data_IF_758507347551
#
_entry.id   IF_758507347551
#
_cell.length_a   1.000
_cell.length_b   1.000
_cell.length_c   1.000
_cell.angle_alpha   90.00
_cell.angle_beta   90.00
_cell.angle_gamma   90.00
#
_symmetry.space_group_name_H-M   'P 1'
#
loop_
_entity.id
_entity.type
_entity.pdbx_description
1 polymer ?
#
# COMPACT_ATOMS: atom_id res chain seq x y z
N UNK A 1 13.90 -0.36 -19.27
CA UNK A 1 13.68 -0.77 -18.20
C UNK A 1 12.59 -1.94 -17.40
N UNK A 2 13.05 -3.01 -17.85
CA UNK A 2 12.40 -4.39 -18.20
C UNK A 2 11.51 -4.74 -17.35
N UNK A 3 10.33 -5.47 -17.29
CA UNK A 3 9.50 -5.43 -16.11
C UNK A 3 9.98 -6.90 -14.71
N UNK A 4 11.31 -7.11 -15.26
CA UNK A 4 11.96 -8.26 -14.17
C UNK A 4 12.06 -6.72 -12.77
N UNK A 5 12.68 -5.66 -13.37
CA UNK A 5 13.36 -4.83 -11.92
C UNK A 5 11.79 -4.32 -11.35
N UNK A 6 10.67 -3.99 -11.54
CA UNK A 6 9.65 -3.59 -11.11
C UNK A 6 9.36 -5.12 -10.18
N UNK A 7 9.28 -5.78 -10.47
CA UNK A 7 8.62 -6.94 -9.52
C UNK A 7 9.69 -7.32 -8.35
N UNK A 8 10.89 -7.29 -8.61
CA UNK A 8 12.18 -7.39 -7.98
C UNK A 8 11.98 -6.34 -6.78
N UNK A 9 11.96 -4.96 -7.09
CA UNK A 9 11.66 -3.89 -6.38
C UNK A 9 10.35 -4.32 -5.01
N UNK A 10 8.97 -4.58 -5.92
CA UNK A 10 8.00 -4.68 -5.11
C UNK A 10 8.40 -5.84 -4.08
N UNK A 11 8.90 -7.00 -4.39
CA UNK A 11 9.11 -8.18 -3.56
C UNK A 11 9.90 -7.96 -2.38
N UNK A 12 11.00 -6.95 -2.54
CA UNK A 12 12.01 -6.07 -1.85
C UNK A 12 11.07 -5.29 -0.81
N UNK A 13 10.23 -4.99 -1.16
CA UNK A 13 9.73 -3.68 -0.26
C UNK A 13 8.71 -5.17 0.36
N UNK A 14 7.97 -6.02 -0.04
CA UNK A 14 7.48 -6.81 0.68
C UNK A 14 8.15 -7.55 2.26
N UNK A 15 9.40 -7.98 1.48
CA UNK A 15 10.27 -8.43 2.32
C UNK A 15 10.69 -7.90 3.18
N UNK A 16 10.87 -6.61 3.41
CA UNK A 16 11.23 -5.44 4.15
C UNK A 16 10.01 -5.47 5.38
N UNK A 17 9.44 -4.81 4.85
CA UNK A 17 7.73 -5.36 5.61
C UNK A 17 7.29 -6.37 6.46
N UNK A 18 7.55 -7.32 6.01
CA UNK A 18 7.43 -8.51 6.31
C UNK A 18 8.80 -9.32 7.26
N UNK A 19 10.23 -8.68 7.14
CA UNK A 19 11.01 -9.00 8.09
C UNK A 19 11.19 -7.52 9.11
N UNK A 20 10.52 -5.92 9.18
CA UNK A 20 10.17 -5.53 10.03
C UNK A 20 9.13 -5.89 11.10
N UNK A 21 7.98 -6.47 10.53
CA UNK A 21 7.15 -7.17 11.47
C UNK A 21 7.59 -8.59 12.53
N UNK A 22 8.10 -9.43 11.36
CA UNK A 22 8.93 -10.22 12.52
C UNK A 22 9.92 -10.32 13.21
N UNK A 23 10.51 -8.84 12.65
CA UNK A 23 11.66 -8.71 13.74
C UNK A 23 11.29 -7.97 14.93
N UNK A 24 9.83 -7.49 15.35
CA UNK A 24 8.78 -7.28 16.15
C UNK A 24 8.02 -8.16 16.88
N UNK A 25 8.34 -9.40 16.33
CA UNK A 25 7.13 -10.73 17.08
C UNK A 25 8.06 -11.36 17.63
N UNK A 26 9.22 -11.32 16.52
CA UNK A 26 10.22 -13.00 17.20
C UNK A 26 11.27 -11.96 18.35
N UNK A 27 10.70 -10.99 18.86
CA UNK A 27 11.70 -10.37 20.02
C UNK A 27 13.24 -9.74 19.63
N UNK A 28 13.53 -9.09 18.57
CA UNK A 28 14.65 -8.44 18.99
C UNK A 28 14.80 -7.32 19.52
N UNK A 29 14.02 -6.94 20.80
CA UNK A 29 13.92 -5.71 21.46
C UNK A 29 12.17 -6.12 22.89
N UNK A 30 12.27 -5.80 23.79
CA UNK A 30 11.32 -5.93 24.93
C UNK A 30 10.09 -5.94 25.08
N UNK A 31 9.82 -7.33 24.69
CA UNK A 31 8.13 -7.38 25.13
C UNK A 31 7.38 -6.74 25.35
N UNK A 32 6.68 -5.65 24.94
CA UNK A 32 5.98 -5.14 25.60
C UNK A 32 3.92 -6.06 24.77
N UNK A 33 2.93 -6.29 26.02
CA UNK A 33 2.00 -6.86 25.77
C UNK A 33 1.05 -5.58 24.68
N UNK A 34 0.78 -5.92 23.29
CA UNK A 34 -0.41 -5.59 22.44
C UNK A 34 -1.12 -4.85 22.89
N UNK A 35 -1.25 -3.04 22.92
CA UNK A 35 -2.26 -2.33 23.82
C UNK A 35 -3.33 -2.86 22.43
N UNK A 36 -4.94 -2.55 23.09
CA UNK A 36 -5.61 -2.40 21.51
C UNK A 36 -5.44 -1.70 20.81
N UNK A 37 -4.56 -0.25 21.09
CA UNK A 37 -4.47 0.69 20.11
C UNK A 37 -3.11 0.61 19.52
N UNK A 38 -2.57 -0.43 19.57
CA UNK A 38 -1.49 -1.31 18.71
C UNK A 38 -2.50 -1.59 17.49
N UNK A 39 -3.37 -2.51 18.31
CA UNK A 39 -4.04 -3.29 17.12
C UNK A 39 -4.85 -2.88 16.19
N UNK A 40 -5.34 -1.67 16.09
CA UNK A 40 -5.53 -0.56 15.10
C UNK A 40 -4.42 -0.05 14.10
N UNK A 41 -3.32 0.03 14.68
CA UNK A 41 -2.41 0.30 14.10
C UNK A 41 -1.67 -0.41 13.43
N UNK A 42 -1.93 -2.13 13.46
CA UNK A 42 -1.61 -3.25 12.95
C UNK A 42 -2.63 -3.48 11.46
N UNK A 43 -3.98 -3.30 11.89
CA UNK A 43 -5.33 -3.93 11.22
C UNK A 43 -4.92 -2.75 9.66
N UNK A 44 -4.43 -1.90 9.51
CA UNK A 44 -4.68 -0.97 8.02
C UNK A 44 -3.64 -1.68 7.52
N UNK A 45 -1.97 -1.57 7.93
CA UNK A 45 -0.90 -2.34 7.35
C UNK A 45 -0.81 -3.62 7.14
N UNK A 46 -1.92 -4.45 7.64
CA UNK A 46 -2.17 -5.81 7.45
C UNK A 46 -3.30 -5.61 5.96
N UNK A 47 -4.29 -4.82 5.86
CA UNK A 47 -5.28 -4.98 4.86
C UNK A 47 -4.34 -4.37 3.70
N UNK A 48 -3.27 -3.24 3.78
CA UNK A 48 -2.06 -3.15 2.34
C UNK A 48 -1.43 -4.46 1.73
N UNK A 49 -0.65 -5.44 2.66
CA UNK A 49 -0.03 -5.92 2.76
C UNK A 49 -0.91 -7.11 1.66
N UNK A 50 -2.18 -7.56 2.27
CA UNK A 50 -3.36 -8.20 1.65
C UNK A 50 -3.75 -7.78 0.28
N UNK A 51 -4.21 -6.23 0.13
CA UNK A 51 -3.98 -5.73 -1.44
C UNK A 51 -3.14 -5.79 -2.46
N UNK A 52 -1.59 -5.80 -1.67
CA UNK A 52 -0.59 -5.78 -2.16
C UNK A 52 -0.38 -7.40 -3.12
N UNK A 53 -0.53 -8.49 -2.06
CA UNK A 53 -0.64 -9.40 -2.23
C UNK A 53 -1.83 -9.88 -3.43
N UNK A 54 -2.82 -9.72 -3.32
CA UNK A 54 -4.16 -9.35 -3.85
C UNK A 54 -4.06 -9.61 -5.46
N UNK A 55 -3.10 -7.98 -5.83
CA UNK A 55 -2.68 -7.59 -6.66
C UNK A 55 -1.32 -8.47 -7.44
N UNK A 56 -0.72 -9.00 -6.47
CA UNK A 56 0.46 -10.11 -7.45
C UNK A 56 -0.29 -10.94 -7.63
N UNK A 57 -0.97 -11.79 -6.74
CA UNK A 57 -1.77 -12.78 -7.50
C UNK A 57 -2.33 -12.77 -8.58
N UNK A 58 -3.20 -12.00 -9.12
CA UNK A 58 -4.62 -11.07 -10.26
C UNK A 58 -3.54 -11.00 -10.95
N UNK A 59 -2.15 -10.37 -11.05
CA UNK A 59 -1.05 -10.36 -12.26
C UNK A 59 -0.72 -11.82 -12.79
N UNK A 60 -0.25 -12.40 -11.32
CA UNK A 60 0.03 -13.74 -11.69
C UNK A 60 -0.64 -15.12 -12.45
N UNK A 61 -2.28 -14.70 -12.48
CA UNK A 61 -2.80 -15.45 -12.73
C UNK A 61 -2.60 -15.01 -15.03
N UNK A 62 -2.68 -13.56 -14.77
CA UNK A 62 -2.97 -13.03 -15.78
C UNK A 62 -1.71 -13.74 -16.84
N UNK A 63 -0.19 -13.57 -16.34
CA UNK A 63 0.73 -13.83 -16.99
C UNK A 63 0.48 -15.66 -17.42
N UNK A 64 0.00 -16.52 -16.37
CA UNK A 64 0.02 -17.79 -16.35
C UNK A 64 -0.89 -18.24 -17.80
N UNK A 65 -1.65 -17.04 -18.03
CA UNK A 65 -2.73 -17.47 -19.25
C UNK A 65 -2.54 -16.51 -20.58
N UNK A 66 -0.63 -16.50 -20.61
CA UNK A 66 0.05 -15.86 -21.51
C UNK A 66 -0.55 -13.72 -21.72
N UNK A 67 -1.59 -13.33 -20.88
CA UNK A 67 -2.09 -12.52 -20.83
C UNK A 67 -0.67 -11.29 -20.84
N UNK A 68 -0.54 -10.27 -21.83
CA UNK A 68 0.69 -8.86 -21.22
C UNK A 68 0.37 -8.39 -20.00
N UNK A 69 1.77 -8.71 -19.58
CA UNK A 69 1.97 -8.36 -17.91
C UNK A 69 1.74 -7.21 -17.33
N UNK A 70 1.00 -6.29 -18.26
CA UNK A 70 0.24 -4.48 -17.94
C UNK A 70 -0.45 -4.43 -19.50
N UNK A 71 -1.86 -4.00 -18.81
CA UNK A 71 -2.87 -3.74 -19.97
C UNK A 71 -2.12 -1.70 -19.76
N UNK A 72 -2.66 -1.19 -20.30
CA UNK A 72 -2.42 -0.03 -20.97
C UNK A 72 -3.53 0.67 -20.16
N UNK A 73 -4.77 -0.18 -19.67
CA UNK A 73 -5.39 1.09 -19.03
C UNK A 73 -5.33 0.40 -17.48
N UNK A 74 -4.84 -0.69 -17.20
CA UNK A 74 -3.87 -0.86 -15.63
C UNK A 74 -2.93 -0.01 -15.20
N UNK A 75 -2.24 0.34 -16.50
CA UNK A 75 -0.87 1.61 -16.24
C UNK A 75 -1.48 2.98 -15.94
N UNK A 76 -2.43 3.58 -17.03
CA UNK A 76 -3.32 4.63 -16.57
C UNK A 76 -4.52 4.93 -14.87
N UNK A 77 -4.83 3.80 -14.89
CA UNK A 77 -5.24 3.52 -13.33
C UNK A 77 -4.44 3.66 -12.01
N UNK A 78 -3.11 2.95 -12.42
CA UNK A 78 -2.51 3.03 -11.31
C UNK A 78 -1.41 4.79 -11.18
N UNK A 79 -1.14 5.15 -12.13
CA UNK A 79 -1.23 6.85 -12.23
C UNK A 79 -2.11 7.11 -11.73
N UNK A 80 -3.09 7.31 -12.18
CA UNK A 80 -4.60 7.99 -11.59
C UNK A 80 -4.77 8.05 -10.30
N UNK A 81 -4.85 6.74 -9.54
CA UNK A 81 -4.92 6.15 -8.54
C UNK A 81 -3.56 6.81 -7.52
N UNK A 82 -3.00 6.29 -7.79
CA UNK A 82 -1.20 7.36 -7.43
C UNK A 82 -1.40 8.65 -7.38
N UNK A 83 -1.86 9.01 -7.95
CA UNK A 83 -2.12 11.13 -8.11
C UNK A 83 -3.42 11.25 -6.82
N UNK A 84 -4.49 10.20 -6.84
CA UNK A 84 -5.52 10.93 -5.66
C UNK A 84 -4.56 10.14 -4.66
N UNK A 85 -3.67 9.18 -4.26
CA UNK A 85 -3.16 8.91 -3.06
C UNK A 85 -2.37 10.32 -2.40
N UNK A 86 -1.75 10.28 -3.71
CA UNK A 86 -0.83 11.86 -3.12
C UNK A 86 -1.79 12.54 -2.87
N UNK A 87 -2.97 13.50 -3.06
CA UNK A 87 -3.43 14.24 -2.47
C UNK A 87 -3.73 14.02 -1.34
N UNK A 88 -4.41 12.80 -1.16
CA UNK A 88 -4.99 12.38 0.16
C UNK A 88 -3.66 12.65 1.48
N UNK A 89 -2.18 11.89 0.80
CA UNK A 89 -0.77 12.43 1.71
C UNK A 89 -0.78 13.33 1.77
N UNK A 90 -0.88 14.23 0.92
CA UNK A 90 -0.85 16.24 1.08
C UNK A 90 -1.77 16.87 1.74
N UNK A 91 -2.93 16.68 1.82
CA UNK A 91 -3.55 17.01 2.28
C UNK A 91 -3.69 16.27 4.27
N UNK A 92 -3.59 15.00 3.96
CA UNK A 92 -3.49 14.00 5.81
C UNK A 92 -2.09 15.00 6.45
N UNK A 93 -1.42 15.57 5.71
CA UNK A 93 -0.13 15.91 6.54
C UNK A 93 -0.37 17.39 6.77
N UNK A 94 -0.95 18.25 5.50
CA UNK A 94 -1.65 19.50 6.27
C UNK A 94 -2.41 19.47 7.46
N UNK A 95 -3.44 18.72 7.63
CA UNK A 95 -4.51 18.54 8.67
C UNK A 95 -3.76 18.38 9.88
N UNK A 96 -2.95 17.63 9.97
CA UNK A 96 -2.09 17.05 10.97
C UNK A 96 -0.96 18.22 11.40
N UNK A 97 -0.68 18.92 10.75
CA UNK A 97 0.54 20.15 11.43
C UNK A 97 -0.77 20.76 11.56
N UNK A 98 -2.07 21.29 11.19
CA UNK A 98 -2.91 22.33 11.70
C UNK A 98 -3.51 21.89 12.74
N UNK A 99 -3.41 20.81 13.38
CA UNK A 99 -3.94 20.31 14.49
C UNK A 99 -3.07 19.50 15.39
N UNK A 100 -2.09 20.15 15.44
CA UNK A 100 -0.71 19.93 16.50
C UNK A 100 -0.70 18.37 16.55
N UNK A 101 -0.76 17.42 15.99
CA UNK A 101 -0.90 16.09 16.33
C UNK A 101 0.83 15.96 16.18
N UNK A 102 1.18 14.82 17.46
CA UNK A 102 2.50 14.15 17.38
C UNK A 102 3.13 13.09 16.09
N UNK A 103 4.11 13.72 15.45
CA UNK A 103 4.85 13.83 14.04
C UNK A 103 4.87 11.88 14.09
N UNK A 104 4.48 10.99 14.98
CA UNK A 104 4.77 9.63 15.08
C UNK A 104 3.26 9.10 14.73
N UNK A 105 2.68 9.51 15.10
CA UNK A 105 1.10 9.64 14.45
C UNK A 105 0.85 9.99 12.76
N UNK A 106 1.26 11.37 12.99
CA UNK A 106 0.87 11.79 11.39
C UNK A 106 1.66 11.31 10.24
N UNK A 107 2.79 10.69 10.56
CA UNK A 107 3.65 9.51 9.10
C UNK A 107 2.66 8.26 9.46
N UNK A 108 2.19 7.51 10.40
CA UNK A 108 0.95 6.53 10.07
C UNK A 108 -0.22 6.74 9.27
N UNK A 109 -0.75 7.79 10.27
CA UNK A 109 -2.02 8.15 9.30
C UNK A 109 -2.09 9.03 7.79
N UNK A 110 -1.02 9.54 7.43
CA UNK A 110 -0.38 9.67 6.20
C UNK A 110 -0.28 8.23 5.56
N UNK A 111 0.53 7.52 5.56
CA UNK A 111 0.73 6.08 5.11
C UNK A 111 -0.41 5.41 4.95
N UNK A 112 -1.69 5.62 5.83
CA UNK A 112 -2.71 4.62 5.86
C UNK A 112 -3.88 4.90 4.89
N UNK A 113 -3.83 6.10 4.73
CA UNK A 113 -5.08 7.03 4.48
C UNK A 113 -4.71 7.14 2.85
N UNK A 114 -3.26 7.44 2.32
CA UNK A 114 -2.75 7.37 0.91
C UNK A 114 -2.79 5.98 0.58
N UNK A 115 -2.47 5.06 1.09
CA UNK A 115 -2.57 3.52 0.66
C UNK A 115 -4.39 2.99 0.32
N UNK A 116 -4.74 3.26 1.01
CA UNK A 116 -6.55 3.15 1.23
C UNK A 116 -7.17 4.01 -0.07
N UNK A 117 -6.73 4.97 -0.14
CA UNK A 117 -7.20 6.01 -1.51
C UNK A 117 -6.33 5.37 -2.71
N UNK A 118 -5.10 5.12 -2.60
CA UNK A 118 -4.79 4.32 -3.67
C UNK A 118 -5.55 3.38 -4.11
N UNK A 119 -6.51 2.32 -3.03
CA UNK A 119 -6.37 1.14 -3.48
C UNK A 119 -7.96 1.03 -3.97
N UNK A 120 -8.33 2.01 -3.51
CA UNK A 120 -9.99 2.68 -3.53
C UNK A 120 -10.06 3.08 -5.36
N UNK A 121 -9.19 3.79 -4.95
CA UNK A 121 -9.28 4.80 -6.76
C UNK A 121 -8.54 3.46 -7.92
N UNK A 122 -7.93 2.39 -7.33
CA UNK A 122 -7.61 1.61 -8.37
C UNK A 122 -8.49 0.61 -8.74
N UNK A 123 -9.07 -0.24 -8.09
CA UNK A 123 -10.33 -0.77 -7.99
C UNK A 123 -11.26 -0.24 -8.70
N UNK A 124 -11.68 1.07 -8.31
CA UNK A 124 -12.67 1.48 -8.92
C UNK A 124 -12.22 2.07 -10.55
N UNK A 125 -11.00 2.82 -10.80
CA UNK A 125 -10.90 2.96 -11.99
C UNK A 125 -10.71 1.81 -12.92
N UNK A 126 -10.20 0.72 -12.49
CA UNK A 126 -10.41 -0.87 -13.55
C UNK A 126 -11.39 -1.29 -13.48
N UNK A 127 -12.69 -1.31 -12.65
CA UNK A 127 -14.12 -1.69 -12.82
C UNK A 127 -15.08 -1.00 -13.51
N UNK A 128 -14.75 0.40 -13.64
CA UNK A 128 -15.43 1.30 -14.70
C UNK A 128 -14.62 1.41 -15.97
N UNK A 129 -13.47 1.13 -15.95
CA UNK A 129 -12.84 0.96 -17.80
C UNK A 129 -12.46 2.66 -17.93
N UNK A 130 -13.12 3.17 -17.25
CA UNK A 130 -12.61 4.60 -17.28
C UNK A 130 -11.78 5.20 -17.32
N UNK A 131 -10.44 5.47 -17.93
CA UNK A 131 -9.36 5.86 -17.91
C UNK A 131 -9.18 6.74 -18.63
N UNK A 132 -9.67 7.98 -19.32
CA UNK A 132 -9.79 8.68 -19.85
C UNK A 132 -9.15 9.91 -19.14
#
# INVERSE_FOLDING_TARGET
MGGKWRLAIGIAVLVVAIAAVAARYFGIGPVRALDSVDFLLFLPLALIILFAAYLAWDRGKALKAGLPATDELGKRAAYKAGYYAFMVALWSALAAGMLDFPANYVVGAVVISSAVAFAAAYVYLIRKGKVD
#
